data_IF_574442227854
#
_entry.id   IF_574442227854
#
_cell.length_a   1.000
_cell.length_b   1.000
_cell.length_c   1.000
_cell.angle_alpha   90.00
_cell.angle_beta   90.00
_cell.angle_gamma   90.00
#
_symmetry.space_group_name_H-M   'P 1'
#
loop_
_entity.id
_entity.type
_entity.pdbx_description
1 polymer ?
#
# COMPACT_ATOMS: atom_id res chain seq x y z
N UNK A 1 -9.11 -3.80 -1.36
CA UNK A 1 -9.07 -3.96 -2.87
C UNK A 1 -8.60 -5.88 -2.95
N UNK A 2 -10.22 -6.80 -2.50
CA UNK A 2 -9.69 -8.37 -3.06
C UNK A 2 -9.59 -8.75 -3.80
N UNK A 3 -8.86 -10.12 -4.17
CA UNK A 3 -9.33 -10.74 -5.31
C UNK A 3 -8.52 -10.70 -6.27
N UNK A 4 -8.89 -11.05 -7.55
CA UNK A 4 -7.96 -11.67 -9.29
C UNK A 4 -7.46 -9.70 -9.60
N UNK A 5 -8.27 -8.51 -9.38
CA UNK A 5 -8.02 -7.67 -9.56
C UNK A 5 -6.56 -6.67 -8.85
N UNK A 6 -6.90 -7.18 -7.75
CA UNK A 6 -5.92 -6.70 -6.73
C UNK A 6 -4.15 -7.52 -7.14
N UNK A 7 -4.28 -8.66 -7.76
CA UNK A 7 -3.44 -9.41 -7.99
C UNK A 7 -3.00 -8.87 -9.83
N UNK A 8 -3.91 -8.67 -10.57
CA UNK A 8 -3.61 -8.03 -11.72
C UNK A 8 -2.83 -6.53 -11.52
N UNK A 9 -3.01 -5.63 -10.87
CA UNK A 9 -2.47 -4.28 -10.64
C UNK A 9 -1.01 -4.35 -9.67
N UNK A 10 -0.94 -5.55 -8.81
CA UNK A 10 0.64 -5.70 -8.19
C UNK A 10 1.24 -6.21 -9.40
N UNK A 11 0.76 -6.84 -10.56
CA UNK A 11 1.78 -7.50 -11.50
C UNK A 11 2.02 -6.19 -12.26
N UNK A 12 1.28 -5.53 -12.84
CA UNK A 12 1.75 -4.20 -13.60
C UNK A 12 2.29 -3.30 -12.84
N UNK A 13 2.14 -2.92 -11.80
CA UNK A 13 2.92 -2.31 -10.70
C UNK A 13 4.45 -3.11 -10.87
N UNK A 14 4.98 -4.55 -10.68
CA UNK A 14 6.10 -5.16 -10.85
C UNK A 14 6.47 -4.55 -11.76
N UNK A 15 5.93 -4.99 -13.42
CA UNK A 15 6.16 -4.97 -14.70
C UNK A 15 7.02 -3.50 -14.56
N UNK A 16 6.18 -1.95 -14.33
CA UNK A 16 6.69 -1.01 -14.19
C UNK A 16 7.57 -0.54 -13.28
N UNK A 17 7.84 -1.23 -12.33
CA UNK A 17 9.07 -0.93 -11.49
C UNK A 17 10.22 -1.64 -12.12
N UNK A 18 10.20 -2.99 -12.52
CA UNK A 18 11.08 -3.44 -13.24
C UNK A 18 11.45 -2.70 -14.15
N UNK A 19 10.92 -2.76 -15.63
CA UNK A 19 11.55 -2.29 -16.63
C UNK A 19 11.17 -1.02 -16.68
N UNK A 20 10.70 -0.04 -15.90
CA UNK A 20 10.91 1.79 -16.28
C UNK A 20 11.15 2.19 -15.40
N UNK A 21 11.21 2.29 -13.99
CA UNK A 21 11.52 2.70 -12.64
C UNK A 21 12.55 2.44 -12.54
N UNK A 22 13.39 1.39 -11.99
CA UNK A 22 14.61 0.84 -11.91
C UNK A 22 15.90 0.78 -12.87
N UNK A 23 15.34 0.86 -14.25
CA UNK A 23 16.37 0.98 -15.31
C UNK A 23 16.99 2.39 -15.50
N UNK A 24 15.96 3.44 -15.44
CA UNK A 24 15.92 4.79 -15.93
C UNK A 24 16.53 5.30 -14.63
N UNK A 25 15.79 5.69 -13.22
CA UNK A 25 16.03 6.14 -11.63
C UNK A 25 16.71 5.29 -10.56
N UNK A 26 16.58 3.94 -11.25
CA UNK A 26 17.14 3.22 -9.89
C UNK A 26 18.67 3.61 -9.37
N UNK A 27 19.29 4.39 -9.50
CA UNK A 27 21.31 4.33 -9.77
C UNK A 27 21.91 3.31 -9.06
N UNK A 28 23.11 2.98 -8.57
CA UNK A 28 23.68 2.26 -8.24
C UNK A 28 23.27 2.19 -6.29
N UNK A 29 23.17 1.21 -6.18
CA UNK A 29 22.73 0.75 -4.50
C UNK A 29 24.21 0.65 -3.75
N UNK A 30 23.40 1.61 -2.57
CA UNK A 30 24.76 1.70 -2.00
C UNK A 30 23.88 1.84 -0.34
N UNK A 31 25.01 2.08 0.70
CA UNK A 31 24.39 1.84 2.32
C UNK A 31 24.28 3.13 2.57
N UNK A 32 24.40 4.15 1.85
CA UNK A 32 23.65 5.28 2.19
C UNK A 32 21.92 5.70 1.03
N UNK A 33 21.86 4.44 0.11
CA UNK A 33 21.21 4.90 -1.04
C UNK A 33 20.38 3.68 -1.08
N UNK A 34 19.94 2.65 -0.28
CA UNK A 34 19.16 1.48 -0.05
C UNK A 34 18.26 1.11 -1.15
N UNK A 35 18.48 -0.31 -1.84
CA UNK A 35 17.21 -0.84 -2.65
C UNK A 35 17.16 -2.31 -2.32
N UNK A 36 15.59 -2.72 -1.92
CA UNK A 36 15.23 -4.11 -1.34
C UNK A 36 15.06 -4.92 -3.18
N UNK A 37 15.94 -5.90 -3.26
CA UNK A 37 15.36 -6.89 -4.32
C UNK A 37 13.77 -7.47 -4.65
N UNK A 38 13.78 -7.41 -3.02
CA UNK A 38 12.06 -8.27 -2.54
C UNK A 38 11.43 -7.05 -2.24
N UNK A 39 11.15 -5.83 -2.87
CA UNK A 39 10.63 -4.61 -2.58
C UNK A 39 8.92 -4.96 -2.32
N UNK A 40 8.66 -5.67 -2.76
CA UNK A 40 7.09 -5.75 -2.56
C UNK A 40 6.75 -6.58 -1.15
N UNK A 41 7.96 -7.06 -0.55
CA UNK A 41 7.40 -7.12 1.02
C UNK A 41 7.64 -6.26 1.84
N UNK A 42 7.98 -4.86 1.65
CA UNK A 42 7.51 -4.23 2.45
C UNK A 42 6.53 -3.20 1.78
N UNK A 43 5.51 -3.24 2.75
CA UNK A 43 4.33 -2.70 2.20
C UNK A 43 4.36 -1.05 2.43
N UNK A 44 4.91 0.00 2.91
CA UNK A 44 5.19 0.88 2.59
C UNK A 44 5.99 1.18 1.31
N UNK A 45 6.40 0.75 1.00
CA UNK A 45 7.32 0.46 -0.41
C UNK A 45 5.95 0.40 -1.26
N UNK A 46 5.34 -0.70 -1.55
CA UNK A 46 4.44 -1.30 -2.41
C UNK A 46 3.13 -0.11 -2.40
N UNK A 47 3.25 0.76 -1.11
CA UNK A 47 1.70 1.89 -1.31
C UNK A 47 2.66 3.10 -1.88
N UNK A 48 3.83 3.58 -1.80
CA UNK A 48 4.46 4.47 -2.04
C UNK A 48 4.67 4.27 -3.87
N UNK A 49 5.24 3.49 -4.31
CA UNK A 49 5.44 2.46 -5.43
C UNK A 49 4.38 3.09 -6.57
N UNK A 50 3.25 2.46 -5.69
CA UNK A 50 1.70 2.13 -6.74
C UNK A 50 1.36 3.74 -6.59
N UNK A 51 1.49 4.43 -5.83
CA UNK A 51 0.91 5.84 -5.89
C UNK A 51 1.66 6.54 -7.03
N UNK A 52 3.23 6.25 -7.14
CA UNK A 52 4.15 6.84 -7.69
C UNK A 52 3.62 6.79 -9.22
N UNK A 53 3.18 5.22 -9.66
CA UNK A 53 2.68 3.93 -10.97
C UNK A 53 1.42 5.14 -11.83
N UNK A 54 0.35 5.42 -10.01
CA UNK A 54 -0.70 6.05 -10.44
C UNK A 54 -0.68 7.13 -11.39
N UNK A 55 0.60 8.02 -10.55
CA UNK A 55 0.49 9.54 -10.97
C UNK A 55 1.42 9.62 -12.78
N UNK A 56 2.05 8.62 -12.66
CA UNK A 56 3.02 8.52 -14.06
C UNK A 56 1.70 7.95 -14.87
N UNK A 57 0.66 7.35 -14.90
CA UNK A 57 -0.14 6.87 -15.87
C UNK A 57 -0.82 7.92 -15.89
N UNK A 58 -1.33 8.74 -15.32
CA UNK A 58 -2.30 10.11 -15.42
C UNK A 58 -1.36 11.27 -16.18
N UNK A 59 -0.34 11.48 -15.88
CA UNK A 59 0.62 12.76 -16.24
C UNK A 59 1.36 12.10 -17.31
N UNK A 60 1.81 10.91 -17.78
CA UNK A 60 2.22 10.79 -18.86
C UNK A 60 1.31 9.82 -19.91
N UNK A 61 0.19 9.38 -19.75
CA UNK A 61 -0.83 8.92 -20.51
C UNK A 61 -1.29 9.39 -21.75
N UNK A 62 -1.97 8.92 -22.48
CA UNK A 62 -3.28 9.58 -23.63
C UNK A 62 -3.92 10.74 -23.01
N UNK A 63 -3.37 11.62 -23.84
CA UNK A 63 -4.68 12.77 -23.44
C UNK A 63 -3.82 13.69 -22.22
N UNK A 64 -2.65 13.08 -21.60
CA UNK A 64 -1.90 14.09 -20.51
C UNK A 64 -1.43 15.56 -21.24
N UNK A 65 -0.87 16.53 -21.08
CA UNK A 65 -0.51 17.57 -21.42
C UNK A 65 1.13 17.63 -21.35
N UNK A 66 1.77 18.19 -22.52
CA UNK A 66 3.08 18.11 -23.14
C UNK A 66 4.19 18.37 -22.16
N UNK A 67 3.74 19.19 -20.99
CA UNK A 67 4.54 19.00 -19.72
C UNK A 67 4.38 17.90 -18.45
N UNK A 68 3.07 17.34 -18.81
CA UNK A 68 3.10 16.45 -17.67
C UNK A 68 4.34 15.02 -17.21
N UNK A 69 5.12 14.97 -17.99
CA UNK A 69 6.21 14.04 -17.55
C UNK A 69 6.94 14.74 -16.82
N UNK A 70 7.32 16.28 -17.07
CA UNK A 70 8.08 17.12 -16.51
C UNK A 70 7.72 17.42 -15.01
N UNK A 71 5.97 17.75 -14.79
CA UNK A 71 5.66 17.72 -13.75
C UNK A 71 5.52 16.61 -12.95
N UNK A 72 5.19 15.28 -13.65
CA UNK A 72 5.47 14.09 -12.66
C UNK A 72 6.79 13.94 -11.50
N UNK A 73 8.11 13.94 -12.43
CA UNK A 73 9.33 14.24 -11.88
C UNK A 73 9.69 15.13 -11.01
N UNK A 74 8.98 16.31 -11.20
CA UNK A 74 9.12 17.36 -10.14
C UNK A 74 8.25 17.09 -8.79
N UNK A 75 7.17 16.88 -9.10
CA UNK A 75 5.85 16.42 -7.77
C UNK A 75 5.91 15.61 -7.10
N UNK A 76 6.50 14.31 -8.05
CA UNK A 76 6.36 12.81 -7.08
C UNK A 76 7.68 12.24 -7.55
N UNK A 77 8.16 11.94 -8.40
CA UNK A 77 9.34 11.02 -8.72
C UNK A 77 10.58 11.24 -7.42
N UNK A 78 10.74 12.44 -7.24
CA UNK A 78 12.03 12.66 -6.13
C UNK A 78 11.69 12.28 -5.11
N UNK A 79 10.47 12.90 -4.55
CA UNK A 79 9.54 12.81 -3.35
C UNK A 79 9.71 11.25 -2.95
N UNK A 80 9.21 10.33 -3.63
CA UNK A 80 8.84 8.72 -3.80
C UNK A 80 10.62 7.93 -3.44
N UNK A 81 11.75 8.38 -4.38
CA UNK A 81 12.36 8.01 -4.69
C UNK A 81 13.63 8.21 -3.34
N UNK A 82 13.64 9.55 -2.62
CA UNK A 82 14.46 10.20 -1.78
C UNK A 82 13.74 9.26 -0.42
N UNK A 83 12.48 9.19 -0.17
CA UNK A 83 11.76 8.41 0.82
C UNK A 83 12.19 6.85 0.70
N UNK A 84 12.11 6.12 -0.15
CA UNK A 84 12.78 4.69 -0.56
C UNK A 84 14.18 4.36 -0.44
N UNK A 85 15.25 5.07 -0.88
CA UNK A 85 16.44 5.55 -0.74
C UNK A 85 16.75 5.94 0.55
N UNK A 86 16.13 6.08 1.38
CA UNK A 86 16.57 7.02 2.77
C UNK A 86 17.22 5.72 3.30
N UNK A 87 18.23 5.68 3.82
CA UNK A 87 19.33 5.05 5.11
C UNK A 87 18.15 4.47 5.81
N UNK A 88 17.53 5.42 6.58
CA UNK A 88 16.40 4.98 7.76
C UNK A 88 15.01 4.84 6.96
N UNK A 89 14.51 5.15 5.79
CA UNK A 89 13.25 4.54 5.52
C UNK A 89 12.95 2.87 5.26
N UNK A 90 12.43 2.32 4.08
CA UNK A 90 11.37 1.61 4.11
C UNK A 90 12.71 0.37 3.95
N UNK A 91 13.62 0.75 3.41
CA UNK A 91 14.55 -0.52 2.89
C UNK A 91 15.74 -0.60 3.77
N UNK A 92 15.86 0.36 5.13
CA UNK A 92 16.95 0.56 5.95
C UNK A 92 17.35 -0.81 7.06
N UNK A 93 18.63 -1.58 6.33
CA UNK A 93 18.85 -2.33 6.62
C UNK A 93 18.84 -3.90 6.20
N UNK A 94 18.10 -3.50 4.66
CA UNK A 94 18.57 -4.35 3.00
C UNK A 94 19.63 -3.74 2.52
N UNK A 95 20.65 -4.82 2.07
CA UNK A 95 21.98 -4.59 1.55
C UNK A 95 21.77 -5.25 0.28
N UNK A 96 22.74 -4.69 -0.64
CA UNK A 96 23.14 -5.83 -1.91
C UNK A 96 22.94 -7.46 -2.01
N UNK A 97 21.67 -7.53 -2.65
CA UNK A 97 20.86 -8.98 -2.78
C UNK A 97 20.59 -9.54 -1.06
N UNK A 98 20.33 -8.55 -0.54
CA UNK A 98 19.63 -8.99 0.88
C UNK A 98 18.15 -8.45 1.41
N UNK A 99 17.60 -8.93 1.77
CA UNK A 99 16.15 -8.48 2.45
C UNK A 99 16.50 -8.40 3.86
N UNK A 100 15.52 -7.63 4.46
CA UNK A 100 15.63 -7.65 6.01
C UNK A 100 14.13 -7.44 6.39
N UNK A 101 13.31 -8.16 7.04
CA UNK A 101 11.98 -7.95 6.79
C UNK A 101 11.54 -7.09 8.19
N UNK A 102 10.86 -5.96 8.08
CA UNK A 102 10.18 -5.24 9.40
C UNK A 102 9.19 -5.72 9.86
N UNK A 103 8.80 -5.37 11.44
CA UNK A 103 8.07 -5.39 12.21
C UNK A 103 7.56 -4.06 12.26
N UNK A 104 5.99 -4.48 11.76
CA UNK A 104 4.74 -3.45 12.28
C UNK A 104 5.14 -3.16 13.86
N UNK A 105 4.79 -1.59 13.93
CA UNK A 105 4.68 -1.55 15.13
C UNK A 105 3.45 -2.14 16.11
N UNK A 106 3.40 -2.58 17.09
CA UNK A 106 1.81 -2.76 18.07
C UNK A 106 1.49 -1.74 18.67
N UNK A 107 -0.08 -1.81 18.33
CA UNK A 107 -0.97 -0.95 19.13
C UNK A 107 -1.58 -1.57 20.66
N UNK A 108 -2.30 -0.79 21.49
CA UNK A 108 -2.61 -1.18 22.68
C UNK A 108 -4.14 -1.81 22.35
N UNK A 109 -4.77 -1.32 21.20
CA UNK A 109 -6.27 -1.54 21.16
C UNK A 109 -6.03 -1.23 19.69
N UNK A 110 -7.06 -1.82 18.68
CA UNK A 110 -7.24 -1.79 17.14
C UNK A 110 -8.04 -0.65 17.32
N UNK A 111 -8.95 -0.80 17.87
CA UNK A 111 -10.17 0.44 18.37
C UNK A 111 -10.48 0.68 19.90
N UNK A 112 -9.84 1.24 20.43
CA UNK A 112 -9.85 1.70 21.85
C UNK A 112 -11.67 2.36 21.89
N UNK A 113 -11.60 3.30 20.95
CA UNK A 113 -13.56 3.65 21.22
C UNK A 113 -14.57 3.17 20.41
N UNK A 114 -14.57 1.98 19.97
CA UNK A 114 -15.58 0.98 19.38
C UNK A 114 -16.56 0.91 20.18
N UNK A 115 -17.77 1.12 19.61
CA UNK A 115 -19.12 0.88 20.34
C UNK A 115 -18.89 -0.12 20.84
N UNK A 116 -19.52 -0.59 22.29
CA UNK A 116 -20.18 -1.88 23.21
C UNK A 116 -20.72 -2.49 21.94
N UNK A 117 -20.37 -3.84 22.18
CA UNK A 117 -21.21 -5.49 21.07
C UNK A 117 -22.41 -4.68 21.67
N UNK A 118 -23.27 -4.72 20.45
CA UNK A 118 -24.64 -5.05 20.70
C UNK A 118 -24.90 -6.10 21.60
N UNK A 119 -25.88 -5.54 22.87
CA UNK A 119 -26.26 -6.97 23.46
C UNK A 119 -27.50 -7.47 22.61
N UNK A 120 -27.26 -8.77 22.99
CA UNK A 120 -28.35 -10.10 22.38
C UNK A 120 -30.02 -8.99 22.86
N UNK A 121 -30.91 -8.69 21.96
CA UNK A 121 -32.05 -8.44 22.23
C UNK A 121 -32.48 -9.66 22.62
N UNK A 122 -33.36 -9.08 24.11
CA UNK A 122 -34.01 -10.79 24.40
C UNK A 122 -35.07 -11.32 23.65
N UNK A 123 -35.39 -12.13 23.24
CA UNK A 123 -36.30 -12.70 22.77
C UNK A 123 -37.98 -12.39 23.23
N UNK A 124 -38.78 -11.89 22.06
CA UNK A 124 -40.19 -11.47 22.62
C UNK A 124 -40.84 -12.56 23.32
N UNK A 125 -41.31 -12.43 24.57
CA UNK A 125 -42.17 -13.11 25.16
C UNK A 125 -42.99 -13.75 24.58
N UNK A 126 -43.27 -15.44 24.88
CA UNK A 126 -43.96 -16.68 23.88
C UNK A 126 -45.50 -16.02 24.52
N UNK A 127 -46.49 -16.01 23.35
CA UNK A 127 -47.74 -15.61 23.01
C UNK A 127 -48.45 -16.74 23.92
N UNK A 128 -49.35 -15.80 25.00
CA UNK A 128 -49.93 -15.54 25.77
C UNK A 128 -50.92 -17.24 25.58
N UNK A 129 -51.33 -17.96 26.47
CA UNK A 129 -52.30 -19.27 26.08
C UNK A 129 -53.91 -18.85 25.45
N UNK A 130 -54.49 -19.41 24.56
CA UNK A 130 -55.10 -18.85 24.09
C UNK A 130 -56.17 -18.97 24.78
N UNK A 131 -57.36 -17.94 24.33
CA UNK A 131 -58.62 -17.83 25.20
C UNK A 131 -59.71 -19.11 25.43
N UNK A 132 -60.24 -19.28 26.54
CA UNK A 132 -61.21 -20.72 26.84
C UNK A 132 -62.28 -20.14 25.43
N UNK A 133 -62.60 -21.89 25.03
CA UNK A 133 -63.81 -21.79 24.12
C UNK A 133 -65.01 -21.77 24.66
N UNK A 134 -66.22 -20.83 23.69
CA UNK A 134 -67.14 -20.14 24.20
C UNK A 134 -68.35 -21.57 24.29
#
# INVERSE_FOLDING_TARGET
>A
MEGPAYASTLRQLTLWVHHVLLPVYGREVTSGSPWCPRWWEHPEAVAQLHGLWLAWGDLTGPGSTMTGPASWHRDYLSSVMDTLRNPQGPFAGCKPGMHRPKETPTVAAMDPFAPPPRQPQSAPPPPGPPPPPV
#
